data_IF_852830658778
#
_entry.id   IF_852830658778
#
_cell.length_a   1.000
_cell.length_b   1.000
_cell.length_c   1.000
_cell.angle_alpha   90.00
_cell.angle_beta   90.00
_cell.angle_gamma   90.00
#
_symmetry.space_group_name_H-M   'P 1'
#
loop_
_entity.id
_entity.type
_entity.pdbx_description
1 polymer ?
#
# COMPACT_ATOMS: atom_id res chain seq x y z
N UNK A 1 -11.42 -5.16 24.14
CA UNK A 1 -11.51 -6.58 22.62
C UNK A 1 -10.40 -6.57 21.69
N UNK A 2 -9.24 -7.88 21.89
CA UNK A 2 -8.69 -7.56 20.58
C UNK A 2 -9.12 -8.73 19.62
N UNK A 3 -9.46 -8.42 18.60
CA UNK A 3 -9.86 -9.48 17.52
C UNK A 3 -8.50 -10.48 17.44
N UNK A 4 -9.06 -11.76 17.62
CA UNK A 4 -8.07 -12.64 17.26
C UNK A 4 -7.73 -13.29 15.85
N UNK A 5 -6.07 -12.53 15.48
CA UNK A 5 -6.25 -12.99 14.16
C UNK A 5 -6.34 -14.70 13.86
N UNK A 6 -6.87 -14.47 12.50
CA UNK A 6 -6.85 -16.05 12.82
C UNK A 6 -5.51 -16.49 11.91
N UNK A 7 -5.35 -17.75 11.66
CA UNK A 7 -3.92 -18.46 11.19
C UNK A 7 -3.61 -18.45 9.70
N UNK A 8 -4.68 -18.01 9.15
CA UNK A 8 -4.41 -17.76 7.67
C UNK A 8 -3.86 -16.43 7.22
N UNK A 9 -4.74 -15.38 8.19
CA UNK A 9 -4.57 -13.65 8.01
C UNK A 9 -3.23 -13.68 8.87
N UNK A 10 -2.64 -14.45 9.26
CA UNK A 10 -1.63 -14.32 10.01
C UNK A 10 -0.17 -14.93 8.78
N UNK A 11 -0.34 -15.79 8.33
CA UNK A 11 0.49 -16.62 7.24
C UNK A 11 0.58 -15.26 6.29
N UNK A 12 -0.68 -14.73 5.98
CA UNK A 12 -0.68 -13.57 4.94
C UNK A 12 0.06 -12.43 5.27
N UNK A 13 -0.10 -11.82 6.38
CA UNK A 13 0.64 -11.38 7.13
C UNK A 13 2.67 -11.33 7.19
N UNK A 14 2.76 -12.59 7.57
CA UNK A 14 4.04 -12.90 7.74
C UNK A 14 4.93 -13.80 6.28
N UNK A 15 4.17 -13.48 5.15
CA UNK A 15 4.74 -14.02 4.11
C UNK A 15 5.21 -13.40 3.08
N UNK A 16 6.79 -13.73 2.77
CA UNK A 16 7.70 -12.16 2.19
C UNK A 16 7.58 -11.68 0.75
N UNK A 17 6.99 -12.80 0.22
CA UNK A 17 6.49 -13.13 -1.18
C UNK A 17 5.29 -11.74 -0.97
N UNK A 18 4.01 -12.03 -0.59
CA UNK A 18 2.89 -11.56 -0.86
C UNK A 18 3.38 -10.10 0.07
N UNK A 19 4.50 -9.66 0.79
CA UNK A 19 4.66 -8.08 1.75
C UNK A 19 5.19 -7.50 -0.34
N UNK A 20 6.04 -7.67 -0.88
CA UNK A 20 6.81 -7.48 -1.40
C UNK A 20 6.29 -6.82 -2.72
N UNK A 21 4.85 -7.80 -3.18
CA UNK A 21 4.19 -7.26 -4.43
C UNK A 21 2.98 -6.15 -4.12
N UNK A 22 2.67 -6.09 -2.28
CA UNK A 22 1.96 -5.12 -1.75
C UNK A 22 2.74 -3.83 -1.79
N UNK A 23 4.41 -3.88 -1.46
CA UNK A 23 4.99 -2.96 -1.48
C UNK A 23 5.03 -2.60 -2.78
N UNK A 24 5.25 -3.04 -3.71
CA UNK A 24 5.77 -2.97 -4.96
C UNK A 24 4.01 -1.89 -5.58
N UNK A 25 3.47 -2.48 -5.74
CA UNK A 25 1.82 -1.97 -6.09
C UNK A 25 2.00 -0.57 -5.28
N UNK A 26 1.66 -0.29 -3.90
CA UNK A 26 1.72 0.70 -3.10
C UNK A 26 3.04 1.63 -3.49
N UNK A 27 3.99 1.55 -3.89
CA UNK A 27 4.94 2.29 -4.79
C UNK A 27 5.04 2.80 -6.13
N UNK A 28 4.24 2.29 -6.51
CA UNK A 28 3.61 2.07 -8.28
C UNK A 28 2.18 3.43 -7.79
N UNK A 29 1.87 2.88 -7.16
CA UNK A 29 0.16 3.98 -6.95
C UNK A 29 0.73 5.36 -6.45
N UNK A 30 1.87 5.22 -5.51
CA UNK A 30 1.96 7.03 -4.60
C UNK A 30 2.92 7.67 -5.78
N UNK A 31 3.82 6.99 -6.47
CA UNK A 31 4.27 7.48 -7.96
C UNK A 31 2.74 8.38 -9.05
N UNK A 32 2.22 7.23 -9.05
CA UNK A 32 1.11 7.81 -9.92
C UNK A 32 0.29 8.91 -9.62
N UNK A 33 -0.05 8.48 -8.00
CA UNK A 33 -0.67 9.80 -7.49
C UNK A 33 0.20 11.51 -7.64
N UNK A 34 1.13 11.08 -7.26
CA UNK A 34 2.21 12.10 -6.62
C UNK A 34 3.09 12.86 -7.97
N UNK A 35 2.92 12.08 -9.52
CA UNK A 35 2.81 12.45 -10.90
C UNK A 35 1.75 12.84 -11.12
N UNK A 36 0.57 12.52 -10.75
CA UNK A 36 -0.71 13.06 -11.20
C UNK A 36 -1.16 14.08 -10.48
N UNK A 37 -0.47 15.24 -9.87
CA UNK A 37 -0.53 16.38 -9.18
C UNK A 37 -0.95 16.40 -8.06
N UNK A 38 -1.56 15.28 -6.98
CA UNK A 38 -2.41 15.22 -5.57
C UNK A 38 -1.22 14.95 -4.50
N UNK A 39 0.16 16.06 -4.99
CA UNK A 39 0.53 16.28 -3.80
C UNK A 39 1.19 17.84 -3.49
N UNK A 40 -0.06 18.72 -4.00
CA UNK A 40 -0.37 19.91 -3.74
C UNK A 40 0.54 21.02 -4.91
N UNK A 41 0.69 20.23 -5.90
CA UNK A 41 1.30 21.68 -7.22
C UNK A 41 0.64 21.13 -8.66
N UNK A 42 -0.88 21.37 -8.19
CA UNK A 42 -2.13 21.86 -9.21
C UNK A 42 -2.07 22.71 -9.11
N UNK A 43 -1.02 24.04 -10.28
CA UNK A 43 -1.52 24.95 -10.34
C UNK A 43 -3.03 25.39 -10.51
N UNK A 44 -3.57 25.30 -9.91
CA UNK A 44 -5.14 26.50 -10.38
C UNK A 44 -4.40 27.51 -11.30
N UNK A 45 -4.50 27.43 -12.28
CA UNK A 45 -4.20 28.74 -13.37
C UNK A 45 -5.84 28.28 -14.26
#
# INVERSE_FOLDING_TARGET
>A
MTQRISKYQRFKMMNPILQFFKFIYLSIKVLIIVAGGHGGTRQVN
#
